data_IF_400224431259
#
_entry.id   IF_400224431259
#
_cell.length_a   1.000
_cell.length_b   1.000
_cell.length_c   1.000
_cell.angle_alpha   90.00
_cell.angle_beta   90.00
_cell.angle_gamma   90.00
#
_symmetry.space_group_name_H-M   'P 1'
#
loop_
_entity.id
_entity.type
_entity.pdbx_description
1 polymer ?
#
# COMPACT_ATOMS: atom_id res chain seq x y z
N UNK A 1 -8.44 11.00 -4.96
CA UNK A 1 -9.37 9.87 -4.46
C UNK A 1 -9.57 9.75 -2.69
N UNK A 2 -10.46 9.40 -2.12
CA UNK A 2 -10.77 9.39 -0.56
C UNK A 2 -10.47 8.65 -0.13
N UNK A 3 -9.72 7.88 -0.20
CA UNK A 3 -9.02 6.22 0.69
C UNK A 3 -10.04 5.29 1.29
N UNK A 4 -11.33 6.22 1.52
CA UNK A 4 -12.02 5.20 2.66
C UNK A 4 -12.32 3.60 1.79
N UNK A 5 -12.42 3.14 2.91
CA UNK A 5 -12.79 2.01 2.95
C UNK A 5 -14.17 1.16 2.49
N UNK A 6 -13.89 0.17 1.41
CA UNK A 6 -15.66 -0.28 1.09
C UNK A 6 -16.12 -1.60 1.47
N UNK A 7 -17.20 -1.55 1.45
CA UNK A 7 -18.09 -2.55 2.96
C UNK A 7 -18.62 -3.21 1.59
N UNK A 8 -19.06 -4.80 1.66
CA UNK A 8 -19.97 -5.50 0.51
C UNK A 8 -19.39 -5.83 -0.65
N UNK A 9 -17.90 -5.83 -1.00
CA UNK A 9 -16.48 -5.80 -1.55
C UNK A 9 -16.51 -7.50 -1.84
N UNK A 10 -16.74 -8.19 -2.48
CA UNK A 10 -16.21 -9.82 -2.41
C UNK A 10 -14.97 -10.01 -2.64
N UNK A 11 -14.23 -10.55 -1.35
CA UNK A 11 -12.55 -11.29 -1.64
C UNK A 11 -12.30 -12.30 -1.94
N UNK A 12 -11.27 -12.34 -3.12
CA UNK A 12 -11.45 -14.17 -3.54
C UNK A 12 -9.70 -14.34 -3.53
N UNK A 13 -9.69 -15.50 -2.71
CA UNK A 13 -8.03 -15.99 -2.84
C UNK A 13 -8.19 -17.57 -3.44
N UNK A 14 -7.55 -18.02 -4.06
CA UNK A 14 -7.44 -19.48 -4.36
C UNK A 14 -8.50 -20.10 -3.99
N UNK A 15 -9.43 -20.91 -3.76
CA UNK A 15 -10.80 -21.54 -3.77
C UNK A 15 -11.81 -21.00 -2.61
N UNK A 16 -10.95 -19.80 -1.60
CA UNK A 16 -11.76 -19.11 -0.45
C UNK A 16 -12.03 -17.60 -0.95
N UNK A 17 -13.34 -17.63 -0.58
CA UNK A 17 -14.06 -16.43 -0.67
C UNK A 17 -14.72 -15.67 0.43
N UNK A 18 -14.65 -14.36 0.64
CA UNK A 18 -15.11 -13.58 1.54
C UNK A 18 -16.02 -12.45 1.24
N UNK A 19 -16.22 -11.84 2.30
CA UNK A 19 -16.80 -10.59 1.94
C UNK A 19 -16.73 -8.80 3.16
N UNK A 20 -16.76 -8.26 2.46
CA UNK A 20 -16.05 -6.90 3.57
C UNK A 20 -17.05 -6.69 4.55
N UNK A 21 -16.90 -6.39 5.62
CA UNK A 21 -17.77 -5.71 6.70
C UNK A 21 -17.78 -4.38 6.60
N UNK A 22 -18.79 -3.76 7.56
CA UNK A 22 -19.14 -2.24 7.62
C UNK A 22 -17.56 -1.39 7.50
N UNK A 23 -16.85 -1.97 8.05
CA UNK A 23 -15.33 -0.96 8.02
C UNK A 23 -14.15 -1.59 7.40
N UNK A 24 -15.04 -2.17 5.83
CA UNK A 24 -13.99 -2.95 5.01
C UNK A 24 -13.19 -3.50 5.10
N UNK A 25 -13.20 -4.60 6.12
CA UNK A 25 -12.21 -5.59 6.32
C UNK A 25 -12.65 -6.98 6.21
N UNK A 26 -12.19 -8.28 6.00
CA UNK A 26 -12.36 -9.40 5.89
C UNK A 26 -11.34 -10.13 6.16
N UNK A 27 -12.11 -11.76 7.00
CA UNK A 27 -10.58 -12.40 6.95
C UNK A 27 -11.20 -13.50 5.87
N UNK A 28 -10.07 -14.08 5.43
CA UNK A 28 -9.97 -15.21 4.62
C UNK A 28 -8.55 -16.71 5.55
N UNK A 29 -8.83 -17.77 5.69
CA UNK A 29 -8.13 -18.38 6.26
C UNK A 29 -7.41 -18.93 5.15
N UNK A 30 -5.87 -18.76 5.18
CA UNK A 30 -5.45 -19.78 4.29
C UNK A 30 -4.96 -21.04 4.84
N UNK A 31 -4.69 -21.84 4.01
CA UNK A 31 -4.60 -23.36 4.41
C UNK A 31 -3.49 -23.33 5.68
N UNK A 32 -3.99 -24.25 6.49
CA UNK A 32 -3.11 -25.30 7.77
C UNK A 32 -2.21 -25.62 6.92
N UNK A 33 -0.99 -25.24 7.35
CA UNK A 33 0.51 -25.71 7.33
C UNK A 33 0.60 -27.01 7.19
N UNK A 34 -0.15 -27.99 7.95
CA UNK A 34 -0.50 -29.28 8.29
C UNK A 34 -0.67 -30.49 7.30
N UNK A 35 -1.13 -29.58 6.25
CA UNK A 35 -1.76 -30.07 4.65
C UNK A 35 -0.57 -30.63 3.61
N UNK A 36 0.38 -29.67 3.60
CA UNK A 36 1.03 -29.36 2.05
C UNK A 36 2.66 -30.05 2.64
N UNK A 37 2.95 -30.54 1.53
CA UNK A 37 4.50 -30.19 1.78
C UNK A 37 5.57 -29.10 1.07
N UNK A 38 6.33 -29.22 2.45
CA UNK A 38 7.25 -27.51 2.01
C UNK A 38 7.42 -27.12 0.36
N UNK A 39 7.82 -28.01 -0.23
CA UNK A 39 7.72 -27.95 -1.59
C UNK A 39 6.34 -27.30 -2.29
N UNK A 40 5.37 -27.85 -2.19
CA UNK A 40 4.07 -27.64 -3.19
C UNK A 40 3.73 -26.49 -2.11
N UNK A 41 4.23 -25.89 -0.82
CA UNK A 41 3.66 -24.68 -0.62
C UNK A 41 4.65 -23.41 -1.24
N UNK A 42 6.13 -23.61 -1.40
CA UNK A 42 6.73 -22.90 -2.15
C UNK A 42 5.93 -22.02 -3.81
N UNK A 43 5.28 -23.14 -4.47
CA UNK A 43 4.92 -22.84 -5.73
C UNK A 43 3.27 -22.76 -5.93
N UNK A 44 2.58 -22.91 -4.68
CA UNK A 44 1.48 -22.14 -4.43
C UNK A 44 1.55 -20.83 -4.20
N UNK A 45 2.07 -20.41 -3.02
CA UNK A 45 2.78 -19.05 -2.72
C UNK A 45 3.18 -18.41 -3.74
N UNK A 46 3.29 -18.66 -4.95
CA UNK A 46 4.00 -17.94 -5.98
C UNK A 46 2.99 -17.56 -6.82
N UNK A 47 1.83 -18.22 -6.98
CA UNK A 47 0.42 -18.41 -7.81
C UNK A 47 -0.47 -17.88 -7.00
N UNK A 48 -0.37 -17.19 -6.11
CA UNK A 48 -2.04 -16.46 -4.90
C UNK A 48 -2.58 -15.19 -5.65
N UNK A 49 -3.38 -15.05 -6.44
CA UNK A 49 -4.27 -14.19 -7.09
C UNK A 49 -5.41 -13.68 -5.53
N UNK A 50 -5.01 -12.45 -4.97
CA UNK A 50 -6.32 -11.96 -4.42
C UNK A 50 -7.32 -11.39 -5.70
N UNK A 51 -8.58 -11.40 -5.62
CA UNK A 51 -9.09 -10.65 -5.97
C UNK A 51 -10.10 -9.92 -5.74
N UNK A 52 -10.57 -8.88 -5.90
CA UNK A 52 -11.52 -8.03 -4.90
C UNK A 52 -12.64 -7.27 -6.30
N UNK A 53 -13.69 -7.65 -5.25
CA UNK A 53 -15.21 -7.39 -6.48
C UNK A 53 -16.15 -6.28 -5.79
N UNK A 54 -16.33 -5.50 -6.61
CA UNK A 54 -17.82 -4.69 -5.45
C UNK A 54 -18.29 -3.95 -7.25
N UNK A 55 -19.40 -4.15 -7.28
CA UNK A 55 -20.56 -3.78 -8.06
C UNK A 55 -19.93 -3.78 -9.79
N UNK A 56 -19.44 -5.05 -10.03
CA UNK A 56 -19.22 -4.87 -11.22
C UNK A 56 -17.01 -4.65 -11.79
N UNK A 57 -17.15 -3.80 -10.45
CA UNK A 57 -15.83 -3.40 -10.44
C UNK A 57 -15.15 -3.91 -10.21
N UNK A 58 -13.19 -4.79 -10.40
CA UNK A 58 -12.34 -5.69 -9.61
C UNK A 58 -10.99 -5.05 -9.92
N UNK A 59 -10.07 -5.79 -8.85
CA UNK A 59 -9.00 -4.92 -8.21
C UNK A 59 -8.68 -6.46 -8.26
N UNK A 60 -7.26 -6.87 -9.19
CA UNK A 60 -6.11 -8.16 -8.53
C UNK A 60 -5.12 -7.73 -7.80
N UNK A 61 -4.30 -8.64 -6.94
CA UNK A 61 -3.50 -8.13 -6.31
C UNK A 61 -2.62 -9.94 -6.68
N UNK A 62 -1.45 -9.61 -7.22
CA UNK A 62 -0.73 -11.12 -7.26
C UNK A 62 0.33 -10.99 -6.52
N UNK A 63 1.16 -11.66 -5.97
CA UNK A 63 2.28 -12.15 -5.34
C UNK A 63 2.35 -11.58 -3.80
N UNK A 64 1.28 -12.03 -3.18
CA UNK A 64 1.22 -11.19 -1.20
C UNK A 64 1.66 -12.38 -0.62
N UNK A 65 2.81 -11.28 -0.70
CA UNK A 65 3.65 -11.74 0.55
C UNK A 65 3.00 -11.45 1.96
N UNK A 66 3.12 -12.36 3.48
CA UNK A 66 2.34 -11.96 4.47
C UNK A 66 3.36 -11.40 5.36
N UNK A 67 2.77 -10.08 5.83
CA UNK A 67 3.43 -9.07 6.54
C UNK A 67 3.92 -9.74 7.97
N UNK A 68 4.90 -9.99 8.46
CA UNK A 68 6.27 -10.53 9.32
C UNK A 68 6.12 -9.90 10.27
N UNK A 69 5.63 -8.49 10.89
CA UNK A 69 5.53 -7.55 11.55
C UNK A 69 5.36 -8.11 13.30
N UNK A 70 5.98 -8.10 14.06
CA UNK A 70 6.07 -8.87 15.35
C UNK A 70 5.41 -7.69 16.34
N UNK A 71 5.59 -6.52 15.70
CA UNK A 71 4.95 -5.33 16.22
C UNK A 71 3.99 -4.29 15.45
N UNK A 72 3.88 -3.39 16.14
CA UNK A 72 2.84 -2.31 15.58
C UNK A 72 3.62 -1.91 14.65
N UNK A 73 2.74 -1.49 13.37
CA UNK A 73 4.23 -1.25 12.30
C UNK A 73 3.10 -0.43 11.55
N UNK A 74 3.51 0.57 10.46
CA UNK A 74 2.66 1.61 9.86
C UNK A 74 3.04 0.75 8.18
N UNK A 75 1.98 0.44 7.82
CA UNK A 75 2.16 0.00 6.25
C UNK A 75 1.50 1.03 5.21
N UNK A 76 2.76 1.28 4.57
CA UNK A 76 2.22 2.22 2.87
C UNK A 76 2.19 1.29 1.86
N UNK A 77 1.38 2.01 1.07
CA UNK A 77 0.92 1.53 -0.26
C UNK A 77 1.32 3.23 -0.99
N UNK A 78 2.39 3.43 -1.97
CA UNK A 78 2.65 4.60 -2.69
C UNK A 78 2.69 4.64 -3.77
N UNK A 79 2.12 5.59 -4.93
CA UNK A 79 2.17 4.90 -6.61
C UNK A 79 2.18 6.77 -6.77
N UNK A 80 2.73 6.22 -7.87
CA UNK A 80 2.86 7.93 -8.95
C UNK A 80 1.75 7.84 -10.01
N UNK A 81 1.07 8.90 -10.65
CA UNK A 81 0.12 8.98 -11.79
C UNK A 81 0.98 8.48 -12.99
N UNK A 82 1.96 8.52 -13.60
CA UNK A 82 2.18 8.10 -15.01
C UNK A 82 4.10 7.36 -14.44
N UNK A 83 4.44 6.60 -13.42
CA UNK A 83 5.70 6.25 -13.86
C UNK A 83 7.08 6.70 -14.33
N UNK A 84 6.94 7.62 -15.42
CA UNK A 84 7.74 9.01 -15.88
C UNK A 84 7.37 9.57 -16.22
N UNK A 85 8.16 11.27 -15.92
CA UNK A 85 8.00 12.25 -15.97
C UNK A 85 9.20 12.84 -16.74
N UNK A 86 9.35 14.20 -17.48
CA UNK A 86 9.87 15.17 -17.84
C UNK A 86 10.59 16.19 -16.57
N UNK A 87 11.59 16.86 -17.00
CA UNK A 87 11.98 18.30 -16.53
C UNK A 87 10.61 19.52 -16.54
N UNK A 88 10.36 19.91 -15.50
CA UNK A 88 9.37 21.29 -15.71
C UNK A 88 7.63 20.36 -15.38
N UNK A 89 7.46 19.02 -15.41
CA UNK A 89 6.31 18.64 -15.05
C UNK A 89 5.65 18.35 -13.92
N UNK A 90 4.46 18.34 -13.26
CA UNK A 90 4.09 18.58 -12.45
C UNK A 90 4.31 17.05 -12.08
N UNK A 91 4.49 16.74 -10.86
CA UNK A 91 4.58 14.88 -10.32
C UNK A 91 3.44 14.90 -9.14
N UNK A 92 2.82 13.49 -9.44
CA UNK A 92 1.76 13.76 -8.19
C UNK A 92 2.16 12.71 -7.47
N UNK A 93 2.41 12.09 -5.92
CA UNK A 93 2.56 11.29 -5.72
C UNK A 93 1.39 10.82 -4.62
N UNK A 94 0.80 9.83 -4.35
CA UNK A 94 -0.37 10.11 -3.34
C UNK A 94 -0.01 8.39 -2.63
N UNK A 95 -0.21 8.34 -1.72
CA UNK A 95 -0.52 7.12 -1.13
C UNK A 95 -1.37 7.02 0.07
N UNK A 96 -1.63 5.69 1.28
CA UNK A 96 -2.41 5.03 1.59
C UNK A 96 -1.14 4.96 3.16
N UNK A 97 -1.82 5.29 4.31
CA UNK A 97 -0.93 4.54 4.88
C UNK A 97 -1.94 4.31 6.39
N UNK A 98 -1.60 3.02 6.73
CA UNK A 98 -2.65 2.09 7.79
C UNK A 98 -1.25 1.58 9.15
N UNK A 99 -2.00 1.68 10.16
CA UNK A 99 -1.08 1.03 11.49
C UNK A 99 -1.91 -0.39 11.68
N UNK A 100 -0.84 -1.43 11.44
CA UNK A 100 -1.36 -2.78 11.58
C UNK A 100 -0.93 -2.82 13.15
N UNK A 101 -2.24 -2.67 14.13
CA UNK A 101 -1.98 -2.93 15.47
C UNK A 101 -1.98 -4.81 15.40
N UNK A 102 -1.14 -5.16 16.20
CA UNK A 102 -0.54 -6.34 16.67
C UNK A 102 -1.11 -6.17 18.45
N UNK A 103 -2.19 -7.87 18.25
CA UNK A 103 -2.56 -7.86 19.58
C UNK A 103 -3.19 -9.28 19.50
N UNK A 104 -2.01 -10.08 20.05
CA UNK A 104 -1.81 -11.42 19.90
C UNK A 104 -1.32 -11.74 18.65
N UNK A 105 -2.71 -12.88 18.32
CA UNK A 105 -2.31 -13.64 16.28
C UNK A 105 -2.88 -12.52 15.62
N UNK A 106 -3.62 -11.58 16.02
CA UNK A 106 -4.46 -10.63 15.43
C UNK A 106 -4.05 -9.30 14.94
N UNK A 107 -4.18 -9.13 13.47
CA UNK A 107 -3.63 -8.18 12.62
C UNK A 107 -5.08 -7.11 12.56
N UNK A 108 -4.72 -5.67 13.49
CA UNK A 108 -5.93 -4.98 13.02
C UNK A 108 -5.70 -3.32 12.31
N UNK A 109 -6.23 -3.73 11.09
CA UNK A 109 -5.33 -2.84 10.51
C UNK A 109 -6.46 -1.22 10.97
N UNK A 110 -5.95 -0.47 11.28
CA UNK A 110 -6.84 1.17 11.62
C UNK A 110 -6.77 1.89 10.22
N UNK A 111 -6.76 3.79 10.25
CA UNK A 111 -6.30 4.74 9.60
C UNK A 111 -5.13 5.01 10.28
N UNK A 112 -4.20 5.74 9.90
CA UNK A 112 -3.48 6.79 10.18
C UNK A 112 -3.84 7.51 10.40
N UNK A 113 -3.16 8.73 11.16
CA UNK A 113 -3.51 10.28 11.70
C UNK A 113 -2.22 10.91 11.57
N UNK A 114 -2.32 12.06 11.17
CA UNK A 114 -0.97 12.59 11.55
C UNK A 114 -0.99 13.48 10.34
N UNK A 115 1.25 13.59 10.58
CA UNK A 115 2.05 14.24 9.68
C UNK A 115 2.59 13.27 9.20
N UNK A 116 2.81 13.56 7.75
CA UNK A 116 4.18 12.39 7.29
C UNK A 116 5.14 13.82 6.52
N UNK A 117 6.54 13.62 7.67
CA UNK A 117 7.70 14.07 6.90
C UNK A 117 8.02 13.55 5.40
N UNK A 118 7.86 14.63 4.34
CA UNK A 118 8.34 13.54 2.85
C UNK A 118 10.08 14.15 2.51
N UNK A 119 10.80 13.73 2.11
CA UNK A 119 11.75 14.63 0.92
C UNK A 119 12.00 13.69 -0.06
N UNK A 120 12.42 14.13 -1.52
CA UNK A 120 12.20 13.95 -2.42
C UNK A 120 13.70 14.48 -2.82
N UNK A 121 14.57 12.69 -3.11
CA UNK A 121 16.22 13.18 -3.66
C UNK A 121 16.08 12.44 -5.70
N UNK A 122 16.77 13.26 -6.37
CA UNK A 122 16.91 12.53 -7.49
C UNK A 122 18.17 12.08 -7.85
N UNK A 123 18.21 11.32 -8.88
CA UNK A 123 19.42 9.89 -8.96
C UNK A 123 20.54 10.42 -8.22
N UNK A 124 21.11 11.29 -8.37
CA UNK A 124 22.58 11.64 -7.45
C UNK A 124 22.53 12.20 -6.12
N UNK A 125 21.23 11.96 -5.52
CA UNK A 125 21.46 12.39 -4.33
C UNK A 125 21.40 13.93 -3.99
N UNK A 126 20.68 14.62 -4.97
CA UNK A 126 20.73 16.18 -5.00
C UNK A 126 18.64 16.35 -4.72
N UNK A 127 18.81 16.71 -3.34
CA UNK A 127 17.35 17.28 -2.45
C UNK A 127 16.27 17.95 -3.59
N UNK A 128 15.41 17.30 -4.34
CA UNK A 128 14.47 18.21 -4.94
C UNK A 128 13.46 18.81 -4.15
N UNK A 129 13.05 18.29 -3.12
CA UNK A 129 12.08 18.79 -2.36
C UNK A 129 11.89 18.15 -0.51
N UNK A 130 11.60 18.89 0.19
CA UNK A 130 11.08 18.78 1.79
C UNK A 130 10.42 19.30 1.78
N UNK A 131 9.41 18.87 2.46
CA UNK A 131 8.06 18.92 3.26
C UNK A 131 7.32 18.33 4.22
N UNK A 132 5.88 18.68 4.33
CA UNK A 132 5.12 17.64 5.28
C UNK A 132 3.80 18.07 4.80
N UNK A 133 3.29 16.51 4.58
CA UNK A 133 2.54 16.64 4.73
C UNK A 133 0.70 15.98 5.46
N UNK A 134 -0.31 16.54 5.67
CA UNK A 134 -1.24 16.23 6.71
C UNK A 134 -1.71 14.70 5.86
N UNK A 135 -2.00 13.70 6.49
CA UNK A 135 -3.07 12.75 6.66
C UNK A 135 -4.36 12.91 6.27
N UNK A 136 -5.48 12.68 5.45
CA UNK A 136 -6.58 13.02 5.69
C UNK A 136 -7.41 11.94 6.85
N UNK A 137 -8.98 11.53 6.87
CA UNK A 137 -9.46 11.03 8.00
C UNK A 137 -9.10 9.64 7.59
N UNK A 138 -9.04 9.37 6.08
CA UNK A 138 -8.53 8.04 6.11
C UNK A 138 -7.41 7.38 5.67
N UNK A 139 -6.49 7.83 6.28
CA UNK A 139 -4.76 7.80 6.22
C UNK A 139 -4.34 8.08 4.75
N UNK A 140 -5.06 9.08 4.33
CA UNK A 140 -4.59 9.35 2.50
C UNK A 140 -3.82 10.36 2.69
N UNK A 141 -2.18 10.54 2.19
CA UNK A 141 -1.62 11.97 0.94
C UNK A 141 -1.47 11.76 -0.25
N UNK A 142 -1.78 13.01 -0.84
CA UNK A 142 -1.56 13.64 -2.52
C UNK A 142 -0.38 14.37 -2.01
N UNK A 143 0.76 14.66 -2.51
CA UNK A 143 2.19 15.16 -2.58
C UNK A 143 1.84 15.86 -4.34
N UNK A 144 2.30 17.48 -4.45
CA UNK A 144 2.21 17.64 -5.69
C UNK A 144 4.05 18.37 -5.62
N UNK A 145 4.48 18.36 -6.55
CA UNK A 145 5.58 19.44 -6.92
C UNK A 145 5.93 19.71 -8.42
N UNK A 146 6.81 20.13 -8.63
CA UNK A 146 7.06 20.26 -10.37
C UNK A 146 8.83 20.46 -10.18
N UNK A 147 9.24 19.20 -11.30
CA UNK A 147 10.89 19.14 -11.23
C UNK A 147 11.04 19.97 -11.96
N UNK A 148 12.61 20.66 -11.52
CA UNK A 148 13.24 21.48 -11.89
C UNK A 148 13.48 21.29 -13.25
N UNK A 149 13.73 22.04 -14.30
CA UNK A 149 14.92 21.70 -15.32
C UNK A 149 16.39 21.14 -15.48
N UNK A 150 17.02 21.28 -14.51
CA UNK A 150 18.01 20.88 -14.48
C UNK A 150 18.15 19.76 -13.51
N UNK A 151 17.25 19.14 -13.43
CA UNK A 151 17.06 17.68 -12.81
C UNK A 151 17.56 16.56 -13.15
N UNK A 152 18.28 15.54 -12.61
CA UNK A 152 19.24 14.59 -12.89
C UNK A 152 18.30 13.40 -13.41
N UNK A 153 18.71 12.79 -14.57
CA UNK A 153 17.66 12.04 -15.14
C UNK A 153 18.17 10.58 -14.66
N UNK A 154 16.91 9.88 -14.55
CA UNK A 154 16.90 8.72 -13.80
C UNK A 154 15.93 8.58 -12.58
N UNK A 155 16.10 7.69 -11.72
CA UNK A 155 15.03 6.83 -10.49
C UNK A 155 15.36 7.76 -9.78
N UNK A 156 13.96 8.87 -9.51
CA UNK A 156 14.12 9.55 -8.11
C UNK A 156 13.80 9.09 -7.43
N UNK A 157 14.10 9.35 -5.60
CA UNK A 157 13.82 8.46 -4.36
C UNK A 157 12.90 9.46 -3.82
N UNK A 158 11.92 8.78 -3.04
CA UNK A 158 11.16 9.65 -1.93
C UNK A 158 10.57 8.85 -0.91
N UNK A 159 11.36 9.38 0.44
CA UNK A 159 11.15 8.92 1.34
C UNK A 159 10.41 9.64 2.54
N UNK A 160 9.88 8.78 3.34
CA UNK A 160 8.72 9.59 4.15
C UNK A 160 9.24 8.86 5.35
N UNK A 161 8.65 9.90 6.94
CA UNK A 161 8.69 9.41 7.81
C UNK A 161 7.30 9.97 8.82
N UNK A 162 6.87 8.96 9.66
CA UNK A 162 5.86 9.30 10.39
C UNK A 162 6.85 10.39 11.65
N UNK A 163 5.82 10.83 12.29
CA UNK A 163 6.12 11.31 13.53
C UNK A 163 5.79 10.53 14.92
#
# INVERSE_FOLDING_TARGET
>A
MTGASISQATVSILNHKSVTNQQGLCTIDRYKTEDVTRREEEEDRKNEILVVEKDGDLCMKVNIYPDQATDNVYVWHVFNDRGLYRPKEDVHIKGYVRLLKIEGEAKLPTYAQGIVDYKIYDPRGEQLQQSKVKLNHYGTFDIKFTLPDNVNLGSVECSYKTL
#
